data_IF_740468943759
#
_entry.id   IF_740468943759
#
_cell.length_a   1.000
_cell.length_b   1.000
_cell.length_c   1.000
_cell.angle_alpha   90.00
_cell.angle_beta   90.00
_cell.angle_gamma   90.00
#
_symmetry.space_group_name_H-M   'P 1'
#
loop_
_entity.id
_entity.type
_entity.pdbx_description
1 polymer ?
#
# COMPACT_ATOMS: atom_id res chain seq x y z
N UNK A 1 10.31 -5.41 13.18
CA UNK A 1 10.10 -5.09 14.64
C UNK A 1 11.77 -5.41 15.53
N UNK A 2 12.42 -6.82 15.04
CA UNK A 2 14.04 -6.62 16.26
C UNK A 2 15.14 -5.39 16.11
N UNK A 3 15.21 -5.73 14.57
CA UNK A 3 15.94 -4.32 14.73
C UNK A 3 16.18 -3.16 15.17
N UNK A 4 14.52 -2.30 15.15
CA UNK A 4 14.69 -1.40 15.24
C UNK A 4 15.04 -1.07 16.97
N UNK A 5 14.21 -2.32 18.11
CA UNK A 5 14.53 -2.45 19.59
C UNK A 5 15.77 -3.02 19.73
N UNK A 6 16.87 -3.46 18.88
CA UNK A 6 17.90 -4.08 18.72
C UNK A 6 18.98 -2.83 19.10
N UNK A 7 18.46 -1.80 18.20
CA UNK A 7 19.30 -0.73 17.87
C UNK A 7 18.83 0.73 18.45
N UNK A 8 17.73 0.45 19.69
CA UNK A 8 17.20 1.37 20.35
C UNK A 8 16.47 2.50 19.77
N UNK A 9 15.81 2.45 18.72
CA UNK A 9 15.24 3.69 17.56
C UNK A 9 13.83 4.46 18.53
N UNK A 10 13.61 5.47 18.30
CA UNK A 10 12.80 6.19 18.81
C UNK A 10 12.06 6.95 18.24
N UNK A 11 10.60 6.65 19.30
CA UNK A 11 9.53 7.42 17.90
C UNK A 11 9.86 8.37 16.97
N UNK A 12 8.89 8.18 16.00
CA UNK A 12 9.50 8.79 14.90
C UNK A 12 10.68 8.34 14.39
N UNK A 13 11.56 7.49 14.31
CA UNK A 13 12.52 7.00 13.79
C UNK A 13 12.10 6.12 12.72
N UNK A 14 12.84 5.70 11.78
CA UNK A 14 12.40 4.61 11.23
C UNK A 14 13.79 4.10 10.76
N UNK A 15 13.54 2.75 9.34
CA UNK A 15 14.97 2.54 8.76
C UNK A 15 14.12 1.97 7.47
N UNK A 16 14.49 1.74 6.24
CA UNK A 16 14.39 0.95 5.07
C UNK A 16 15.82 0.61 4.46
N UNK A 17 14.85 -0.69 3.79
CA UNK A 17 16.83 -1.06 3.07
C UNK A 17 16.31 -1.24 1.72
N UNK A 18 16.95 -1.98 0.51
CA UNK A 18 16.82 -2.66 -0.86
C UNK A 18 16.74 -3.65 -0.05
N UNK A 19 15.35 -4.40 -0.19
CA UNK A 19 15.46 -5.46 -0.09
C UNK A 19 14.97 -6.73 -1.34
N UNK A 20 15.95 -7.28 -1.42
CA UNK A 20 15.71 -8.57 -2.41
C UNK A 20 15.38 -10.07 -2.27
N UNK A 21 14.30 -10.44 -2.75
CA UNK A 21 13.53 -11.65 -2.38
C UNK A 21 12.98 -12.57 -3.79
N UNK A 22 13.31 -14.18 -3.63
CA UNK A 22 12.57 -15.20 -4.28
C UNK A 22 11.51 -15.66 -4.24
N UNK A 23 10.57 -15.12 -5.57
CA UNK A 23 8.97 -15.72 -5.29
C UNK A 23 9.05 -16.78 -6.16
N UNK A 24 9.89 -18.34 -6.02
CA UNK A 24 9.42 -19.58 -6.66
C UNK A 24 8.59 -19.82 -7.45
N UNK A 25 7.42 -19.52 -6.62
CA UNK A 25 5.55 -20.34 -6.92
C UNK A 25 4.95 -19.04 -7.46
N UNK A 26 5.54 -17.99 -8.18
CA UNK A 26 5.05 -16.80 -8.76
C UNK A 26 4.15 -17.50 -9.63
N UNK A 27 3.35 -16.93 -10.25
CA UNK A 27 2.89 -16.79 -12.09
C UNK A 27 2.96 -15.76 -12.59
N UNK A 28 4.00 -15.81 -13.65
CA UNK A 28 4.82 -14.62 -14.26
C UNK A 28 3.43 -14.15 -15.66
N UNK A 29 4.13 -13.09 -15.24
CA UNK A 29 2.65 -12.15 -16.40
C UNK A 29 3.86 -10.56 -16.50
N UNK A 30 2.87 -9.63 -16.72
CA UNK A 30 3.54 -8.58 -17.09
C UNK A 30 4.16 -7.71 -15.62
N UNK A 31 3.48 -7.88 -15.01
CA UNK A 31 3.54 -7.67 -13.41
C UNK A 31 4.10 -8.54 -12.47
N UNK A 32 4.14 -9.29 -13.03
CA UNK A 32 4.55 -10.84 -11.57
C UNK A 32 6.20 -11.07 -12.49
N UNK A 33 7.13 -10.73 -10.94
CA UNK A 33 8.16 -11.62 -11.36
C UNK A 33 8.92 -12.36 -10.42
N UNK A 34 9.47 -13.47 -10.36
CA UNK A 34 10.48 -14.47 -9.54
C UNK A 34 11.16 -13.35 -8.51
N UNK A 35 12.00 -12.35 -9.46
CA UNK A 35 12.53 -11.47 -8.82
C UNK A 35 11.76 -10.48 -8.36
N UNK A 36 11.82 -10.36 -6.80
CA UNK A 36 11.26 -8.80 -6.24
C UNK A 36 12.32 -8.13 -5.50
N UNK A 37 12.35 -7.18 -6.08
CA UNK A 37 13.20 -6.02 -5.24
C UNK A 37 11.81 -4.91 -4.23
N UNK A 38 12.30 -4.40 -3.58
CA UNK A 38 11.46 -3.70 -2.66
C UNK A 38 11.91 -2.32 -1.87
N UNK A 39 11.35 -1.15 -1.27
CA UNK A 39 12.38 -0.22 -0.25
C UNK A 39 11.13 -0.83 0.70
N UNK A 40 12.04 -2.18 1.63
CA UNK A 40 10.84 -2.16 2.88
C UNK A 40 11.59 -2.14 4.11
N UNK A 41 10.88 -1.55 4.77
CA UNK A 41 10.50 -0.20 5.74
C UNK A 41 9.84 -0.57 6.75
N UNK A 42 10.27 0.02 8.23
CA UNK A 42 9.96 0.26 9.53
C UNK A 42 9.97 1.70 9.96
N UNK A 43 8.97 2.28 10.50
CA UNK A 43 8.71 3.52 11.55
C UNK A 43 8.33 2.88 13.11
N UNK A 44 8.83 3.41 13.66
CA UNK A 44 8.30 3.03 15.36
C UNK A 44 7.79 4.67 15.37
N UNK A 45 6.13 4.13 15.78
CA UNK A 45 4.99 5.08 16.44
C UNK A 45 4.97 4.75 17.67
N UNK A 46 4.51 5.49 18.09
CA UNK A 46 3.44 5.69 19.48
C UNK A 46 2.45 4.73 19.59
N UNK A 47 1.83 4.47 20.52
CA UNK A 47 0.79 3.23 20.86
C UNK A 47 -0.18 4.00 20.37
N UNK A 48 -0.65 5.66 20.78
CA UNK A 48 -1.48 6.39 20.83
C UNK A 48 -1.72 6.96 19.56
N UNK A 49 -0.87 6.64 18.75
CA UNK A 49 -0.82 6.90 16.97
C UNK A 49 -1.39 5.70 16.23
N UNK A 50 -1.60 4.98 17.13
CA UNK A 50 -2.61 3.07 16.35
C UNK A 50 -3.87 3.50 16.03
N UNK A 51 -3.89 4.12 14.82
CA UNK A 51 -5.38 5.21 14.17
C UNK A 51 -5.22 5.10 12.52
N UNK A 52 -6.26 5.29 12.36
CA UNK A 52 -6.37 5.14 10.86
C UNK A 52 -6.02 6.66 10.29
N UNK A 53 -6.26 7.48 11.38
CA UNK A 53 -5.56 9.02 10.97
C UNK A 53 -3.99 8.53 10.64
N UNK A 54 -3.04 8.29 11.78
CA UNK A 54 -1.68 8.30 11.54
C UNK A 54 -1.51 7.34 10.10
N UNK A 55 -2.37 6.28 10.11
CA UNK A 55 -2.35 5.17 8.57
C UNK A 55 -2.43 6.08 7.61
N UNK A 56 -3.38 6.82 7.19
CA UNK A 56 -3.61 7.68 5.82
C UNK A 56 -2.73 9.22 6.23
N UNK A 57 -2.13 9.36 7.18
CA UNK A 57 -1.24 10.60 7.15
C UNK A 57 0.26 9.93 7.19
N UNK A 58 0.35 8.68 7.11
CA UNK A 58 2.03 8.05 6.50
C UNK A 58 1.89 7.49 4.83
N UNK A 59 0.45 6.84 4.45
CA UNK A 59 0.49 6.92 3.75
C UNK A 59 0.29 8.02 2.02
N UNK A 60 -0.17 9.53 2.73
CA UNK A 60 -0.06 10.24 1.95
C UNK A 60 1.26 10.87 1.74
N UNK A 61 2.55 11.07 3.29
CA UNK A 61 3.48 10.92 2.73
C UNK A 61 4.51 10.13 1.69
N UNK A 62 4.12 8.98 1.66
CA UNK A 62 4.71 8.32 0.42
C UNK A 62 4.09 8.26 -0.95
N UNK A 63 3.18 8.80 -0.74
CA UNK A 63 2.44 9.05 -2.28
C UNK A 63 3.12 10.66 -2.32
N UNK A 64 3.19 11.24 -1.43
CA UNK A 64 4.22 12.79 -2.10
C UNK A 64 5.42 12.21 -2.81
N UNK A 65 6.04 11.29 -2.09
CA UNK A 65 7.66 10.94 -2.26
C UNK A 65 7.15 10.01 -3.88
N UNK A 66 6.82 9.60 -4.25
CA UNK A 66 5.69 9.11 -5.52
C UNK A 66 5.95 10.29 -6.30
N UNK A 67 5.17 11.03 -6.48
CA UNK A 67 4.75 12.67 -7.22
C UNK A 67 6.25 13.60 -7.58
N UNK A 68 6.45 13.47 -6.01
CA UNK A 68 7.94 14.06 -6.35
C UNK A 68 8.91 14.17 -7.19
N UNK A 69 9.26 12.21 -7.19
CA UNK A 69 10.15 11.36 -8.29
C UNK A 69 9.30 11.38 -9.58
N UNK A 70 7.98 11.63 -9.71
CA UNK A 70 7.32 11.85 -11.21
C UNK A 70 7.64 12.78 -11.99
N UNK A 71 7.52 13.75 -10.96
CA UNK A 71 8.17 15.39 -11.49
C UNK A 71 9.63 15.94 -11.54
N UNK A 72 10.20 14.62 -10.72
CA UNK A 72 11.82 14.85 -10.90
C UNK A 72 12.02 14.16 -12.25
N UNK A 73 11.84 12.87 -12.58
CA UNK A 73 11.72 12.42 -13.88
C UNK A 73 11.67 13.19 -14.81
N UNK A 74 10.04 13.36 -15.06
CA UNK A 74 9.69 14.21 -16.31
C UNK A 74 10.40 15.88 -16.86
N UNK A 75 10.54 16.49 -15.56
CA UNK A 75 11.50 17.49 -15.58
C UNK A 75 12.94 17.29 -16.13
N UNK A 76 13.70 16.62 -15.81
CA UNK A 76 14.74 16.41 -15.43
C UNK A 76 15.55 15.52 -16.34
N UNK A 77 14.75 14.16 -16.72
CA UNK A 77 15.34 12.67 -17.42
C UNK A 77 14.43 12.07 -18.61
N UNK A 78 13.48 12.19 -18.72
CA UNK A 78 12.56 11.86 -19.28
C UNK A 78 11.33 12.82 -20.10
N UNK A 79 11.19 13.33 -20.79
CA UNK A 79 10.31 14.19 -21.39
C UNK A 79 9.05 13.36 -21.34
N UNK A 80 7.54 13.85 -20.49
CA UNK A 80 6.51 13.08 -20.37
C UNK A 80 5.64 14.40 -19.86
N UNK A 81 4.16 13.44 -19.42
CA UNK A 81 3.29 14.26 -18.59
C UNK A 81 3.08 13.46 -16.95
N UNK A 82 2.98 14.61 -15.93
CA UNK A 82 2.65 14.12 -14.67
C UNK A 82 1.34 13.45 -14.71
N UNK A 83 1.23 12.01 -14.27
CA UNK A 83 -0.17 11.04 -14.70
C UNK A 83 -0.81 10.68 -13.39
N UNK A 84 0.48 11.00 -11.76
CA UNK A 84 -0.45 10.61 -10.41
C UNK A 84 -1.59 11.49 -10.22
N UNK A 85 -2.26 11.36 -9.75
CA UNK A 85 -3.28 12.88 -9.07
C UNK A 85 -2.69 13.20 -8.39
N UNK A 86 -3.58 14.29 -7.84
CA UNK A 86 -3.26 15.56 -6.63
C UNK A 86 -2.73 14.80 -5.12
N UNK A 87 -4.06 14.09 -5.56
CA UNK A 87 -4.42 13.41 -3.86
C UNK A 87 -4.42 11.65 -4.50
N UNK A 88 -4.18 11.01 -3.46
CA UNK A 88 -4.65 9.72 -3.49
C UNK A 88 -5.99 9.58 -2.68
N UNK A 89 -6.78 8.69 -3.22
CA UNK A 89 -7.86 8.25 -2.54
C UNK A 89 -7.98 7.52 -2.20
N UNK A 90 -8.67 7.11 -0.69
CA UNK A 90 -9.12 6.36 0.30
C UNK A 90 -10.47 5.45 0.34
N UNK A 91 -10.31 4.50 0.21
CA UNK A 91 -11.53 3.53 0.31
C UNK A 91 -11.40 2.41 1.25
N UNK A 92 -12.45 1.67 1.93
CA UNK A 92 -12.06 0.45 2.71
C UNK A 92 -12.56 -1.14 1.21
N UNK A 93 -11.88 -1.95 1.93
CA UNK A 93 -12.56 -2.80 1.15
C UNK A 93 -14.05 -3.68 1.34
N UNK A 94 -14.32 -3.42 2.12
CA UNK A 94 -16.03 -3.06 2.57
C UNK A 94 -16.74 -2.45 1.67
N UNK A 95 -16.16 -1.37 1.71
CA UNK A 95 -17.25 0.19 1.58
C UNK A 95 -16.77 -0.24 -0.19
N UNK A 96 -15.65 -0.47 -0.52
CA UNK A 96 -15.26 -1.00 -2.30
C UNK A 96 -16.65 -1.95 -2.86
N UNK A 97 -17.00 -3.37 -1.79
CA UNK A 97 -17.45 -4.29 -1.85
C UNK A 97 -19.20 -3.79 -2.08
N UNK A 98 -19.16 -3.22 -1.26
CA UNK A 98 -20.73 -2.04 -1.36
C UNK A 98 -21.28 -1.36 -2.21
N UNK A 99 -19.94 -0.60 -3.40
CA UNK A 99 -20.24 0.21 -4.46
C UNK A 99 -20.45 -1.05 -5.33
N UNK A 100 -19.78 -2.06 -5.42
CA UNK A 100 -19.27 -3.02 -6.63
C UNK A 100 -19.80 -4.15 -6.09
N UNK A 101 -21.37 -4.67 -5.91
CA UNK A 101 -21.41 -5.72 -4.93
C UNK A 101 -21.46 -7.13 -6.15
N UNK A 102 -21.36 -6.77 -7.46
CA UNK A 102 -21.78 -7.83 -8.17
C UNK A 102 -20.55 -8.27 -9.06
N UNK A 103 -19.43 -7.33 -8.64
CA UNK A 103 -17.94 -7.45 -9.13
C UNK A 103 -16.85 -8.34 -8.21
N UNK A 104 -16.09 -9.13 -8.54
CA UNK A 104 -15.25 -9.86 -8.44
C UNK A 104 -13.75 -8.82 -7.89
N UNK A 105 -13.00 -9.24 -6.30
CA UNK A 105 -11.99 -8.17 -5.79
C UNK A 105 -11.13 -7.46 -6.89
N UNK A 106 -10.84 -8.19 -7.51
CA UNK A 106 -9.81 -7.79 -8.59
C UNK A 106 -10.22 -6.64 -9.36
N UNK A 107 -11.84 -7.15 -10.13
CA UNK A 107 -12.55 -5.98 -11.05
C UNK A 107 -12.67 -4.54 -10.24
N UNK A 108 -13.37 -4.80 -9.18
CA UNK A 108 -13.41 -3.73 -8.17
C UNK A 108 -12.40 -2.91 -7.88
N UNK A 109 -11.12 -3.57 -7.65
CA UNK A 109 -9.60 -2.72 -8.11
C UNK A 109 -9.90 -2.16 -9.64
N UNK A 110 -9.45 -2.92 -10.38
CA UNK A 110 -9.43 -1.89 -11.50
C UNK A 110 -10.78 -0.87 -11.75
N UNK A 111 -12.09 -0.93 -11.57
CA UNK A 111 -13.10 -0.23 -11.60
C UNK A 111 -12.93 1.14 -10.86
N UNK A 112 -12.27 1.39 -9.54
CA UNK A 112 -12.09 2.12 -8.51
C UNK A 112 -10.67 2.77 -8.63
N UNK A 113 -9.84 2.25 -9.35
CA UNK A 113 -8.32 2.49 -10.09
C UNK A 113 -8.31 3.73 -11.18
N UNK A 114 -9.72 3.39 -12.44
CA UNK A 114 -10.14 3.83 -13.41
C UNK A 114 -10.75 5.04 -13.18
N UNK A 115 -11.55 5.22 -12.10
CA UNK A 115 -12.21 6.84 -11.50
C UNK A 115 -11.05 7.45 -10.72
N UNK A 116 -10.23 7.04 -9.82
CA UNK A 116 -9.30 7.57 -9.14
C UNK A 116 -8.08 7.98 -9.24
N UNK A 117 -7.97 7.07 -10.28
CA UNK A 117 -6.19 6.30 -10.89
C UNK A 117 -5.43 6.58 -9.69
N UNK A 118 -5.13 6.92 -8.42
CA UNK A 118 -4.69 6.26 -7.09
C UNK A 118 -5.58 6.42 -6.24
N UNK A 119 -5.28 4.98 -5.72
CA UNK A 119 -6.17 4.61 -4.51
C UNK A 119 -5.50 4.06 -3.33
N UNK A 120 -5.30 4.15 -2.31
CA UNK A 120 -4.98 2.95 -0.70
C UNK A 120 -6.30 2.51 -0.46
N UNK A 121 -7.00 1.09 -0.69
CA UNK A 121 -7.55 0.15 -0.05
C UNK A 121 -6.66 -0.07 0.85
N UNK A 122 -7.77 -0.02 2.28
CA UNK A 122 -7.85 -0.31 3.61
C UNK A 122 -8.65 -1.40 3.99
N UNK A 123 -7.93 -1.88 4.84
CA UNK A 123 -8.60 -3.10 5.60
C UNK A 123 -8.73 -4.15 5.16
N UNK A 124 -7.35 -5.13 4.15
CA UNK A 124 -7.03 -6.24 3.56
C UNK A 124 -6.48 -7.08 4.58
N UNK A 125 -7.61 -8.65 4.04
CA UNK A 125 -7.31 -9.60 4.86
C UNK A 125 -8.89 -10.59 5.69
N UNK A 126 -9.36 -9.14 6.07
CA UNK A 126 -10.92 -9.87 6.93
C UNK A 126 -12.11 -10.03 5.90
N UNK A 127 -12.78 -11.22 6.13
CA UNK A 127 -14.22 -11.62 5.68
C UNK A 127 -15.24 -10.62 5.74
N UNK A 128 -15.34 -9.72 4.32
CA UNK A 128 -16.20 -9.24 4.41
C UNK A 128 -17.73 -9.71 4.70
N UNK A 129 -18.47 -8.51 4.25
CA UNK A 129 -20.09 -8.93 4.35
C UNK A 129 -20.76 -10.58 3.41
N UNK A 130 -19.96 -10.24 2.15
CA UNK A 130 -20.55 -11.53 1.22
C UNK A 130 -19.81 -13.16 2.15
N UNK A 131 -19.22 -12.88 3.33
CA UNK A 131 -18.47 -13.87 3.79
C UNK A 131 -17.27 -14.38 3.14
N UNK A 132 -16.66 -13.73 1.75
CA UNK A 132 -15.53 -13.41 0.93
C UNK A 132 -14.66 -12.43 1.71
N UNK A 133 -13.54 -12.81 1.22
CA UNK A 133 -12.56 -12.09 1.48
C UNK A 133 -11.86 -11.21 0.27
N UNK A 134 -10.91 -9.78 0.39
CA UNK A 134 -10.80 -9.35 -0.49
C UNK A 134 -9.95 -9.72 -0.84
N UNK A 135 -8.72 -9.89 -0.23
CA UNK A 135 -7.50 -10.65 -0.68
C UNK A 135 -7.04 -11.36 0.53
N UNK A 136 -5.75 -12.30 0.80
CA UNK A 136 -5.23 -12.37 1.69
C UNK A 136 -4.14 -11.74 2.24
N UNK A 137 -4.38 -11.64 3.29
CA UNK A 137 -3.07 -11.09 4.39
C UNK A 137 -1.98 -12.25 5.01
N UNK A 138 -1.08 -12.22 5.50
CA UNK A 138 -0.16 -13.08 6.69
C UNK A 138 -0.95 -12.19 7.94
N UNK A 139 -1.29 -13.35 9.03
CA UNK A 139 -1.61 -12.95 10.36
C UNK A 139 -0.50 -12.30 10.97
N UNK A 140 0.21 -12.60 10.80
CA UNK A 140 1.53 -12.51 11.92
C UNK A 140 1.86 -10.70 12.15
N UNK A 141 1.79 -10.36 10.96
CA UNK A 141 2.34 -8.96 11.25
C UNK A 141 1.00 -7.92 10.38
N UNK A 142 0.26 -8.34 9.98
CA UNK A 142 -0.94 -6.90 9.56
C UNK A 142 -1.83 -7.21 10.72
N UNK A 143 -2.43 -6.02 11.47
CA UNK A 143 -3.60 -5.45 11.73
C UNK A 143 -4.51 -5.06 10.55
N UNK A 144 -5.37 -6.56 10.11
CA UNK A 144 -6.07 -5.54 9.32
C UNK A 144 -7.13 -4.91 9.86
N UNK A 145 -7.43 -3.81 10.24
CA UNK A 145 -7.66 -3.11 10.91
C UNK A 145 -7.46 -1.82 10.32
N UNK A 146 -6.36 -1.71 10.34
CA UNK A 146 -4.77 -0.67 9.82
C UNK A 146 -3.58 -1.34 9.14
N UNK A 147 -4.11 -1.55 7.91
CA UNK A 147 -3.39 -1.88 6.85
C UNK A 147 -3.94 -1.64 5.48
N UNK A 148 -3.43 -2.16 4.46
CA UNK A 148 -3.84 -1.59 3.01
C UNK A 148 -3.11 -1.46 1.82
N UNK A 149 -4.06 -1.49 0.95
CA UNK A 149 -2.77 -1.58 -0.59
C UNK A 149 -2.74 -0.16 -1.19
N UNK A 150 -1.49 0.70 -1.82
CA UNK A 150 -1.33 1.77 -2.30
C UNK A 150 -1.69 1.16 -4.25
#
# INVERSE_FOLDING_TARGET
>A
RLSLHRYGFKVSEGLYTDMNAIRRDEELDNLHSVYVDQWDWELVIDKKDRTEDKLKEIVRKIYTAFKDTEKYVHKDLIEGEERLPEEIFFITTQELEDKYPNLTPKEREDVICKEHKAVFLMKVGGVLKSGEKHDGRSPDYDDWNLNGDI
#
